data_IF_205928761216
#
_entry.id   IF_205928761216
#
_cell.length_a   1.000
_cell.length_b   1.000
_cell.length_c   1.000
_cell.angle_alpha   90.00
_cell.angle_beta   90.00
_cell.angle_gamma   90.00
#
_symmetry.space_group_name_H-M   'P 1'
#
loop_
_entity.id
_entity.type
_entity.pdbx_description
1 polymer ?
#
# COMPACT_ATOMS: atom_id res chain seq x y z
N UNK A 1 -21.49 17.23 60.63
CA UNK A 1 -22.30 18.07 60.17
C UNK A 1 -21.11 18.64 59.40
N UNK A 2 -20.73 18.14 58.29
CA UNK A 2 -19.52 18.71 57.26
C UNK A 2 -20.51 18.48 55.82
N UNK A 3 -20.69 19.15 55.40
CA UNK A 3 -21.45 19.16 53.89
C UNK A 3 -20.20 19.27 52.27
N UNK A 4 -19.97 18.67 52.07
CA UNK A 4 -19.05 18.86 51.00
C UNK A 4 -19.61 19.00 49.75
N UNK A 5 -19.23 19.87 49.00
CA UNK A 5 -20.09 20.59 48.11
C UNK A 5 -19.11 20.07 46.92
N UNK A 6 -19.20 19.14 45.77
CA UNK A 6 -18.60 19.07 44.45
C UNK A 6 -19.03 20.14 43.40
N UNK A 7 -17.99 20.46 43.40
CA UNK A 7 -17.71 21.56 42.18
C UNK A 7 -17.98 20.99 40.84
N UNK A 8 -19.22 20.51 39.88
CA UNK A 8 -19.02 20.21 38.59
C UNK A 8 -18.53 20.94 37.50
N UNK A 9 -16.75 21.07 37.28
CA UNK A 9 -16.63 21.78 36.01
C UNK A 9 -17.44 21.26 34.72
N UNK A 10 -18.20 21.87 34.21
CA UNK A 10 -18.76 21.80 32.56
C UNK A 10 -17.40 22.38 31.83
N UNK A 11 -16.48 21.27 31.23
CA UNK A 11 -15.98 21.73 29.76
C UNK A 11 -16.60 21.93 28.52
N UNK A 12 -17.22 23.19 28.50
CA UNK A 12 -17.39 23.23 27.30
C UNK A 12 -16.43 23.33 25.72
N UNK A 13 -16.70 22.53 25.33
CA UNK A 13 -15.69 22.15 24.08
C UNK A 13 -16.26 23.45 23.04
N UNK A 14 -15.85 24.44 22.89
CA UNK A 14 -16.28 25.34 22.17
C UNK A 14 -15.23 24.78 20.56
N UNK A 15 -16.33 24.36 19.89
CA UNK A 15 -16.52 24.17 18.17
C UNK A 15 -16.43 25.59 17.99
N UNK A 16 -15.07 26.27 17.73
CA UNK A 16 -15.11 27.80 16.92
C UNK A 16 -14.94 27.26 15.50
N UNK A 17 -16.50 27.70 15.03
CA UNK A 17 -16.96 27.58 13.50
C UNK A 17 -15.93 29.05 13.29
N UNK A 18 -15.05 28.85 12.62
CA UNK A 18 -14.13 29.90 11.50
C UNK A 18 -15.13 30.26 10.58
N UNK A 19 -15.72 31.11 10.90
CA UNK A 19 -16.85 32.44 9.77
C UNK A 19 -15.48 32.36 8.79
N UNK A 20 -15.35 32.33 7.41
CA UNK A 20 -14.54 32.86 6.70
C UNK A 20 -15.21 34.39 6.42
N UNK A 21 -14.24 35.25 6.92
CA UNK A 21 -13.62 36.58 6.76
C UNK A 21 -13.67 36.59 5.31
N UNK A 22 -14.48 37.51 4.72
CA UNK A 22 -13.61 37.71 2.85
C UNK A 22 -13.16 37.31 2.42
N UNK A 23 -14.71 37.22 1.20
CA UNK A 23 -14.30 36.23 -0.37
C UNK A 23 -12.95 36.67 -1.02
N UNK A 24 -12.02 35.56 -0.26
CA UNK A 24 -10.65 35.19 -1.47
C UNK A 24 -11.68 34.44 -2.51
N UNK A 25 -11.15 34.92 -3.36
CA UNK A 25 -11.36 34.26 -5.21
C UNK A 25 -10.57 33.07 -4.65
N UNK A 26 -10.91 31.61 -5.35
CA UNK A 26 -10.36 30.67 -5.54
C UNK A 26 -9.42 30.36 -6.27
N UNK A 27 -8.15 29.96 -6.25
CA UNK A 27 -7.13 30.23 -7.51
C UNK A 27 -7.51 28.89 -7.97
N UNK A 28 -8.26 28.09 -7.96
CA UNK A 28 -8.74 26.99 -8.66
C UNK A 28 -9.70 26.42 -8.36
N UNK A 29 -11.21 25.67 -9.27
CA UNK A 29 -11.96 25.02 -8.88
C UNK A 29 -12.26 23.54 -9.61
N UNK A 30 -12.30 22.65 -8.71
CA UNK A 30 -11.93 21.29 -8.93
C UNK A 30 -13.60 20.87 -8.99
N UNK A 31 -14.01 19.96 -10.11
CA UNK A 31 -15.01 18.62 -9.74
C UNK A 31 -14.53 17.94 -10.03
N UNK A 32 -14.58 16.73 -8.78
CA UNK A 32 -14.35 15.45 -8.93
C UNK A 32 -15.98 14.55 -9.02
N UNK A 33 -16.18 14.23 -10.15
CA UNK A 33 -16.88 13.18 -10.92
C UNK A 33 -16.85 11.55 -10.32
N UNK A 34 -18.04 11.07 -9.51
CA UNK A 34 -17.42 9.72 -9.12
C UNK A 34 -17.40 8.95 -10.13
N UNK A 35 -18.09 9.01 -11.52
CA UNK A 35 -18.63 8.24 -12.42
C UNK A 35 -19.83 6.91 -12.07
N UNK A 36 -19.14 6.00 -12.91
CA UNK A 36 -20.14 4.83 -12.80
C UNK A 36 -20.11 3.78 -11.17
N UNK A 37 -19.25 4.37 -10.49
CA UNK A 37 -19.05 3.46 -8.94
C UNK A 37 -19.27 4.35 -7.75
N UNK A 38 -19.72 3.37 -6.46
CA UNK A 38 -20.02 4.10 -5.82
C UNK A 38 -18.41 4.44 -4.72
N UNK A 39 -18.08 5.71 -3.97
CA UNK A 39 -16.99 5.76 -3.63
C UNK A 39 -16.78 5.86 -2.17
N UNK A 40 -15.32 5.31 -1.22
CA UNK A 40 -15.52 5.04 -0.25
C UNK A 40 -14.16 5.53 0.14
N UNK A 41 -13.86 6.78 1.26
CA UNK A 41 -12.32 7.41 1.60
C UNK A 41 -11.28 6.93 0.48
N UNK A 42 -11.81 7.45 -0.58
CA UNK A 42 -10.61 7.19 -1.65
C UNK A 42 -9.61 8.37 -1.93
N UNK A 43 -8.25 7.69 -1.81
CA UNK A 43 -7.29 9.03 -2.33
C UNK A 43 -7.77 9.49 -3.56
N UNK A 44 -7.96 10.68 -3.78
CA UNK A 44 -7.69 11.37 -5.06
C UNK A 44 -6.36 12.62 -5.32
N UNK A 45 -6.10 12.62 -6.30
CA UNK A 45 -4.85 13.63 -6.72
C UNK A 45 -5.41 14.45 -8.07
N UNK A 46 -5.08 15.26 -7.93
CA UNK A 46 -5.27 16.49 -9.18
C UNK A 46 -3.74 16.63 -9.54
N UNK A 47 -3.21 16.97 -11.23
CA UNK A 47 -2.19 17.34 -11.57
C UNK A 47 -2.36 19.10 -12.05
N UNK A 48 -1.15 19.61 -10.54
CA UNK A 48 -1.30 21.64 -10.94
C UNK A 48 -0.19 22.34 -11.16
N UNK A 49 0.08 21.76 -12.14
CA UNK A 49 1.48 22.11 -12.96
C UNK A 49 1.07 24.07 -12.89
N UNK A 50 0.25 24.62 -13.50
CA UNK A 50 0.10 25.97 -13.37
C UNK A 50 0.23 26.74 -11.67
N UNK A 51 0.22 25.64 -11.18
CA UNK A 51 0.43 26.05 -9.46
C UNK A 51 1.26 25.97 -8.72
N UNK A 52 2.51 25.19 -9.42
CA UNK A 52 3.50 24.36 -8.90
C UNK A 52 5.14 25.53 -8.65
N UNK A 53 4.54 26.60 -9.73
CA UNK A 53 5.56 27.84 -9.88
C UNK A 53 4.83 28.64 -8.62
N UNK A 54 3.96 28.85 -7.87
CA UNK A 54 3.24 29.52 -6.84
C UNK A 54 4.70 30.09 -5.80
N UNK A 55 4.91 30.87 -5.03
CA UNK A 55 5.21 31.16 -3.54
C UNK A 55 4.92 30.40 -2.84
N UNK A 56 3.12 30.66 -2.54
CA UNK A 56 2.73 30.01 -1.28
C UNK A 56 2.06 28.69 -1.57
N UNK A 57 2.50 27.86 -3.05
CA UNK A 57 2.07 26.53 -3.03
C UNK A 57 2.05 25.34 -1.91
N UNK A 58 2.81 26.05 -0.75
CA UNK A 58 3.03 25.37 0.35
C UNK A 58 1.14 25.82 1.74
N UNK A 59 1.40 26.86 1.50
CA UNK A 59 -0.26 27.55 1.89
C UNK A 59 -1.58 27.31 0.94
N UNK A 60 -1.31 26.64 0.46
CA UNK A 60 -2.63 26.16 -0.69
C UNK A 60 -3.61 25.30 0.60
N UNK A 61 -5.06 25.83 0.65
CA UNK A 61 -6.06 25.29 1.22
C UNK A 61 -7.06 24.88 0.18
N UNK A 62 -7.89 23.59 0.21
CA UNK A 62 -8.24 22.60 -0.08
C UNK A 62 -10.09 22.74 0.70
N UNK A 63 -10.84 23.38 -0.01
CA UNK A 63 -12.41 23.34 0.44
C UNK A 63 -13.16 22.64 -0.27
N UNK A 64 -14.28 22.07 0.37
CA UNK A 64 -15.40 20.94 -0.37
C UNK A 64 -16.52 22.53 -0.33
N UNK A 65 -17.30 22.62 -1.29
CA UNK A 65 -18.38 23.22 -1.94
C UNK A 65 -19.36 22.42 -1.45
N UNK A 66 -20.21 22.76 -0.40
CA UNK A 66 -22.05 21.81 -0.35
C UNK A 66 -22.64 23.03 -0.17
N UNK A 67 -23.49 23.39 -1.55
CA UNK A 67 -24.25 24.82 -1.23
C UNK A 67 -23.76 25.87 -0.81
N UNK A 68 -23.90 26.59 0.14
CA UNK A 68 -23.20 28.15 0.62
C UNK A 68 -22.36 27.71 1.57
N UNK A 69 -22.00 26.25 2.13
CA UNK A 69 -20.77 26.18 2.73
C UNK A 69 -19.49 25.74 2.10
N UNK A 70 -18.54 25.93 2.63
CA UNK A 70 -17.22 25.67 2.35
C UNK A 70 -16.72 24.80 3.57
N UNK A 71 -16.48 23.68 2.91
CA UNK A 71 -15.88 22.67 4.04
C UNK A 71 -14.39 22.44 4.21
N UNK A 72 -13.31 22.43 5.51
CA UNK A 72 -12.06 22.05 5.25
C UNK A 72 -12.14 20.73 4.52
N UNK A 73 -10.63 20.93 3.86
CA UNK A 73 -10.25 19.51 3.72
C UNK A 73 -8.54 19.48 3.27
N UNK A 74 -8.31 18.56 4.18
CA UNK A 74 -6.76 18.75 4.66
C UNK A 74 -6.51 18.00 2.99
N UNK A 75 -5.33 18.84 2.67
CA UNK A 75 -4.15 18.66 1.16
C UNK A 75 -3.37 18.38 1.74
N UNK A 76 -2.42 17.73 0.83
CA UNK A 76 -0.87 17.57 0.35
C UNK A 76 -0.94 17.90 -0.96
N UNK A 77 0.61 18.49 -0.97
CA UNK A 77 1.66 18.98 -2.22
C UNK A 77 2.38 17.80 -2.21
N UNK A 78 2.65 17.23 -3.38
CA UNK A 78 3.17 16.36 -4.04
C UNK A 78 4.25 16.60 -5.43
N UNK A 79 5.34 16.91 -4.74
CA UNK A 79 6.52 17.48 -5.76
C UNK A 79 7.13 16.52 -6.61
N UNK A 80 7.31 16.29 -7.78
CA UNK A 80 8.07 15.60 -8.95
C UNK A 80 8.14 15.87 -10.14
N UNK A 81 8.16 15.29 -10.66
CA UNK A 81 8.35 15.55 -12.38
C UNK A 81 7.31 16.35 -12.59
N UNK A 82 5.79 16.17 -12.54
CA UNK A 82 4.71 16.47 -12.61
C UNK A 82 3.88 16.82 -10.85
N UNK A 83 3.37 18.06 -10.58
CA UNK A 83 3.15 18.46 -8.93
C UNK A 83 2.13 17.98 -9.19
N UNK A 84 1.34 17.62 -8.30
CA UNK A 84 0.04 16.99 -7.77
C UNK A 84 -0.76 17.70 -6.08
N UNK A 85 -1.56 18.03 -5.90
CA UNK A 85 -2.22 18.09 -4.71
C UNK A 85 -3.24 16.74 -4.44
N UNK A 86 -3.45 16.18 -3.23
CA UNK A 86 -3.74 14.59 -3.12
C UNK A 86 -4.83 15.31 -1.68
N UNK A 87 -5.60 14.91 -1.51
CA UNK A 87 -6.57 14.82 -0.50
C UNK A 87 -7.32 13.33 -0.36
N UNK A 88 -7.93 13.08 1.30
CA UNK A 88 -8.92 11.97 0.51
C UNK A 88 -10.50 12.60 0.47
N UNK A 89 -10.98 11.74 -0.09
CA UNK A 89 -12.52 12.18 -0.76
C UNK A 89 -13.48 11.58 0.46
N UNK A 90 -13.61 11.91 1.59
CA UNK A 90 -14.28 11.36 2.68
C UNK A 90 -15.36 10.73 2.63
N UNK A 91 -15.58 9.70 3.26
CA UNK A 91 -17.31 9.36 3.31
C UNK A 91 -17.54 8.14 1.92
N UNK A 92 -18.66 8.16 1.99
CA UNK A 92 -19.73 7.41 0.84
C UNK A 92 -19.83 8.82 -0.37
N UNK A 93 -19.74 8.52 -1.69
CA UNK A 93 -19.69 9.19 -2.69
C UNK A 93 -20.62 8.92 -3.65
N UNK A 94 -21.99 8.53 -3.82
CA UNK A 94 -22.64 7.82 -5.19
C UNK A 94 -22.32 7.68 -6.17
N UNK A 95 -22.25 6.75 -7.02
CA UNK A 95 -22.40 6.88 -8.38
C UNK A 95 -22.85 7.26 -8.86
N UNK A 96 -22.12 8.61 -10.16
CA UNK A 96 -22.87 9.53 -10.86
C UNK A 96 -23.56 10.89 -10.19
N UNK A 97 -22.78 10.75 -8.98
CA UNK A 97 -22.61 12.32 -8.33
C UNK A 97 -21.11 13.15 -8.79
N UNK A 98 -21.09 14.20 -8.12
CA UNK A 98 -20.20 14.99 -8.03
C UNK A 98 -19.95 15.63 -7.06
N UNK A 99 -19.00 15.92 -6.56
CA UNK A 99 -18.09 16.38 -5.21
C UNK A 99 -17.21 17.96 -5.75
N UNK A 100 -17.22 18.95 -5.46
CA UNK A 100 -16.93 20.63 -5.58
C UNK A 100 -16.14 20.75 -4.56
N UNK A 101 -14.72 21.00 -5.02
CA UNK A 101 -13.94 21.72 -4.13
C UNK A 101 -12.87 23.24 -4.59
N UNK A 102 -12.49 24.31 -3.95
CA UNK A 102 -11.95 24.99 -4.58
C UNK A 102 -10.72 25.63 -3.35
N UNK A 103 -9.62 25.92 -4.43
CA UNK A 103 -8.64 25.41 -3.88
C UNK A 103 -8.18 27.58 -3.48
N UNK A 104 -7.36 27.62 -2.26
CA UNK A 104 -7.41 28.81 -2.12
C UNK A 104 -6.06 29.12 -1.54
N UNK A 105 -5.55 30.48 -1.85
CA UNK A 105 -4.49 31.04 -0.64
C UNK A 105 -4.69 31.40 0.74
N UNK A 106 -3.56 30.70 1.38
CA UNK A 106 -4.25 30.75 3.01
C UNK A 106 -3.12 30.37 4.05
N UNK A 107 -3.37 30.34 5.32
CA UNK A 107 -2.38 29.71 6.02
C UNK A 107 -2.80 28.08 6.12
N UNK A 108 -1.76 27.48 6.42
CA UNK A 108 -2.02 25.86 6.98
C UNK A 108 -3.25 25.46 7.74
N UNK A 109 -4.46 24.26 7.78
CA UNK A 109 -5.07 24.08 8.74
C UNK A 109 -4.02 23.25 9.77
N UNK A 110 -3.59 23.37 11.08
CA UNK A 110 -3.50 22.83 12.18
C UNK A 110 -4.07 21.15 11.91
N UNK A 111 -3.25 20.43 12.01
CA UNK A 111 -3.80 18.33 11.73
C UNK A 111 -2.72 17.98 12.43
N UNK A 112 -3.57 17.11 13.61
CA UNK A 112 -3.09 16.56 14.42
C UNK A 112 -2.75 15.01 13.65
N UNK A 113 -2.89 14.78 12.98
CA UNK A 113 -3.01 13.33 12.64
C UNK A 113 -1.89 13.35 11.00
N UNK A 114 -1.00 12.58 11.21
CA UNK A 114 0.41 12.47 10.23
C UNK A 114 0.63 11.16 9.83
N UNK A 115 1.28 10.95 8.60
CA UNK A 115 1.76 9.94 8.16
C UNK A 115 3.05 10.43 7.86
N UNK A 116 4.02 9.91 9.25
CA UNK A 116 5.39 9.75 9.30
C UNK A 116 6.05 8.75 9.13
N UNK A 117 7.41 8.87 8.41
CA UNK A 117 8.77 7.72 8.29
C UNK A 117 9.45 7.81 9.17
N UNK A 118 10.18 7.12 10.09
CA UNK A 118 11.23 7.43 10.85
C UNK A 118 12.24 6.03 10.55
N UNK A 119 13.16 6.55 9.77
CA UNK A 119 14.51 5.70 9.69
C UNK A 119 15.38 5.41 11.03
N UNK A 120 15.25 3.85 11.28
CA UNK A 120 16.47 3.82 12.78
C UNK A 120 17.80 3.33 11.58
N UNK A 121 18.10 2.50 12.72
CA UNK A 121 19.02 1.85 12.21
C UNK A 121 19.37 0.07 11.43
N UNK A 122 18.08 0.24 11.28
CA UNK A 122 17.74 -1.56 9.79
C UNK A 122 16.33 -1.10 9.42
N UNK A 123 15.70 -0.40 9.95
CA UNK A 123 14.27 -0.27 9.35
C UNK A 123 13.44 1.32 9.12
N UNK A 124 12.87 1.34 7.66
CA UNK A 124 12.28 2.29 7.60
C UNK A 124 10.40 1.90 8.57
N UNK A 125 10.08 2.92 9.46
CA UNK A 125 8.80 2.39 10.33
C UNK A 125 8.14 3.38 9.98
N UNK A 126 6.84 2.83 9.61
CA UNK A 126 5.95 3.76 9.06
C UNK A 126 4.72 4.23 10.24
N UNK A 127 4.81 5.27 10.53
CA UNK A 127 3.53 5.89 11.60
C UNK A 127 2.29 6.31 11.49
N UNK A 128 0.99 5.97 11.77
CA UNK A 128 0.02 6.62 11.23
C UNK A 128 -0.98 7.27 12.06
N UNK A 129 -0.62 8.59 12.76
CA UNK A 129 -1.42 8.90 14.27
C UNK A 129 -0.64 8.32 14.99
N UNK A 130 0.40 8.06 15.12
CA UNK A 130 1.24 7.41 16.23
C UNK A 130 1.36 6.01 16.67
N UNK A 131 0.48 5.48 15.67
CA UNK A 131 0.47 4.45 15.54
C UNK A 131 1.00 3.55 14.41
N UNK A 132 2.21 2.62 14.54
CA UNK A 132 3.01 1.60 14.13
C UNK A 132 1.51 1.03 13.03
N UNK A 133 2.30 1.19 11.68
CA UNK A 133 1.57 0.31 10.63
C UNK A 133 2.02 -0.46 9.80
N UNK A 134 3.41 -0.50 9.82
CA UNK A 134 4.61 -1.46 8.98
C UNK A 134 6.06 -0.81 8.91
N UNK A 135 7.21 -1.98 8.92
CA UNK A 135 8.92 -1.87 9.07
C UNK A 135 9.08 -2.59 7.77
N UNK A 136 9.39 -1.52 7.07
CA UNK A 136 10.72 -2.14 5.73
C UNK A 136 12.09 -2.39 5.78
N UNK A 137 12.87 -3.50 6.00
CA UNK A 137 14.17 -3.72 6.29
C UNK A 137 14.95 -3.35 5.58
N UNK A 138 15.71 -2.51 5.66
CA UNK A 138 16.52 -2.12 5.08
C UNK A 138 18.24 -2.60 4.63
N UNK A 139 18.56 -3.37 6.19
CA UNK A 139 19.30 -3.75 6.70
C UNK A 139 19.30 -4.85 6.21
N UNK A 140 20.22 -6.14 5.98
CA UNK A 140 20.48 -7.62 6.04
C UNK A 140 19.93 -7.80 7.31
N UNK A 141 18.75 -8.62 7.18
CA UNK A 141 18.22 -9.31 8.13
C UNK A 141 18.77 -10.59 8.23
N UNK A 142 19.55 -11.51 9.31
CA UNK A 142 19.96 -12.19 9.29
C UNK A 142 19.26 -13.52 9.22
N UNK A 143 20.46 -14.69 8.85
CA UNK A 143 19.75 -16.38 8.87
C UNK A 143 19.54 -16.64 10.07
N UNK A 144 18.73 -17.71 10.29
CA UNK A 144 18.40 -18.52 11.87
C UNK A 144 19.76 -19.22 12.15
N UNK A 145 20.11 -19.23 13.30
CA UNK A 145 20.53 -19.80 14.18
C UNK A 145 20.70 -21.35 13.08
N UNK A 146 22.56 -21.47 12.53
CA UNK A 146 22.60 -22.89 12.17
C UNK A 146 21.59 -23.44 10.89
N UNK A 147 21.13 -22.49 10.40
CA UNK A 147 21.01 -22.24 8.82
C UNK A 147 22.04 -21.15 7.83
N UNK A 148 21.86 -21.80 6.82
CA UNK A 148 22.93 -21.27 6.06
C UNK A 148 22.80 -19.71 5.55
N UNK A 149 23.41 -19.00 5.52
CA UNK A 149 24.11 -17.86 5.42
C UNK A 149 23.11 -16.92 4.27
N UNK A 150 22.61 -17.51 3.09
CA UNK A 150 22.14 -17.77 2.03
C UNK A 150 20.54 -16.86 2.11
N UNK A 151 20.15 -17.47 3.24
CA UNK A 151 18.52 -17.15 3.92
C UNK A 151 18.55 -15.75 4.35
N UNK A 152 20.13 -15.31 4.84
CA UNK A 152 20.13 -13.34 4.67
C UNK A 152 19.43 -12.40 4.15
N UNK A 153 18.67 -11.62 4.42
CA UNK A 153 17.91 -10.36 3.25
C UNK A 153 17.67 -9.42 3.26
N UNK A 154 17.63 -8.37 3.39
CA UNK A 154 16.73 -7.17 3.32
C UNK A 154 15.68 -7.30 1.75
N UNK A 155 15.13 -5.79 1.85
CA UNK A 155 13.71 -5.93 1.34
C UNK A 155 12.66 -6.43 1.37
N UNK A 156 12.51 -6.39 2.51
CA UNK A 156 10.93 -6.62 2.77
C UNK A 156 10.29 -5.95 3.46
N UNK A 157 8.92 -6.31 3.67
CA UNK A 157 8.23 -5.62 5.23
C UNK A 157 7.71 -6.24 5.85
N UNK A 158 8.14 -6.41 7.26
CA UNK A 158 7.89 -7.11 8.38
C UNK A 158 8.33 -6.36 9.84
N UNK A 159 7.63 -6.34 10.60
CA UNK A 159 5.95 -6.44 10.74
C UNK A 159 5.11 -5.79 9.75
N UNK A 160 3.95 -5.82 9.81
CA UNK A 160 2.55 -5.43 9.24
C UNK A 160 1.99 -5.43 10.52
N UNK A 161 1.43 -4.44 10.90
CA UNK A 161 0.39 -4.06 11.93
C UNK A 161 -1.34 -3.75 11.46
N UNK A 162 -2.33 -4.72 11.77
CA UNK A 162 -3.73 -3.91 11.97
C UNK A 162 -3.74 -3.00 12.95
N UNK A 163 -4.60 -2.06 12.79
CA UNK A 163 -5.02 -0.98 13.51
C UNK A 163 -4.70 -1.30 15.02
N UNK A 164 -5.44 -2.43 15.40
CA UNK A 164 -5.33 -2.90 16.63
C UNK A 164 -4.19 -2.96 17.49
N UNK A 165 -2.83 -3.18 16.26
CA UNK A 165 -1.42 -3.70 16.53
C UNK A 165 -1.12 -4.95 16.93
N UNK A 166 -2.10 -5.72 16.07
CA UNK A 166 -1.52 -7.04 15.46
C UNK A 166 -1.11 -7.43 14.57
N UNK A 167 0.11 -8.00 14.82
CA UNK A 167 1.34 -8.62 13.60
C UNK A 167 0.95 -9.38 13.02
N UNK A 168 0.42 -9.08 11.76
CA UNK A 168 -0.27 -10.30 10.42
C UNK A 168 0.90 -10.47 10.02
N UNK A 169 2.11 -10.17 10.08
CA UNK A 169 3.52 -11.13 9.04
C UNK A 169 4.10 -11.98 9.88
N UNK A 170 4.58 -12.86 8.95
CA UNK A 170 5.78 -13.72 10.06
C UNK A 170 6.66 -13.93 9.00
N UNK A 171 8.08 -14.26 9.54
CA UNK A 171 9.24 -14.26 8.82
C UNK A 171 9.82 -15.52 9.01
N UNK A 172 10.76 -16.09 8.34
CA UNK A 172 12.20 -17.25 8.40
C UNK A 172 11.60 -17.95 8.80
N UNK A 173 9.90 -18.52 8.90
CA UNK A 173 9.23 -19.83 9.63
C UNK A 173 10.20 -21.35 9.17
N UNK A 174 9.86 -22.19 10.19
CA UNK A 174 10.67 -23.22 9.95
C UNK A 174 10.37 -24.46 8.94
N UNK A 175 9.63 -23.98 8.44
CA UNK A 175 9.31 -24.75 7.21
C UNK A 175 9.46 -24.19 5.36
N UNK A 176 9.67 -22.88 6.02
CA UNK A 176 10.44 -22.11 4.57
C UNK A 176 11.03 -21.15 4.71
N UNK A 177 12.20 -20.90 5.41
CA UNK A 177 13.11 -19.94 5.90
C UNK A 177 13.57 -18.78 4.74
N UNK A 178 13.12 -19.05 3.60
CA UNK A 178 13.27 -18.42 2.70
C UNK A 178 11.84 -17.30 2.73
N UNK A 179 10.61 -17.52 3.58
CA UNK A 179 9.51 -16.36 3.49
C UNK A 179 9.95 -15.01 4.00
N UNK A 180 9.01 -13.95 3.65
CA UNK A 180 9.19 -12.50 4.43
C UNK A 180 8.34 -12.15 4.79
N UNK A 181 7.63 -11.90 5.25
CA UNK A 181 6.67 -11.38 5.78
C UNK A 181 5.48 -10.86 4.62
N UNK A 182 6.04 -10.09 3.71
CA UNK A 182 5.31 -9.04 2.14
C UNK A 182 6.81 -9.02 1.82
N UNK A 183 6.96 -9.31 0.52
CA UNK A 183 8.26 -9.59 -0.63
C UNK A 183 7.77 -9.93 -1.83
N UNK A 184 8.32 -9.68 -2.91
CA UNK A 184 8.01 -9.75 -4.31
C UNK A 184 9.13 -10.56 -4.91
N UNK A 185 10.14 -11.15 -4.87
CA UNK A 185 11.44 -11.91 -5.64
C UNK A 185 10.68 -12.80 -6.64
N UNK A 186 11.39 -12.71 -7.85
CA UNK A 186 11.42 -14.06 -8.72
C UNK A 186 11.83 -15.33 -8.66
N UNK A 187 10.91 -16.11 -8.91
CA UNK A 187 11.57 -17.79 -8.86
C UNK A 187 11.81 -18.14 -10.64
N UNK A 188 12.69 -19.01 -11.13
CA UNK A 188 12.70 -19.89 -12.37
C UNK A 188 12.99 -18.55 -13.32
N UNK A 189 13.99 -17.59 -13.58
CA UNK A 189 14.61 -16.88 -14.26
C UNK A 189 15.53 -17.38 -14.97
N UNK A 190 15.40 -16.59 -16.66
CA UNK A 190 16.59 -16.81 -17.22
C UNK A 190 17.81 -15.73 -17.42
N UNK A 191 18.70 -15.81 -17.27
CA UNK A 191 19.31 -14.63 -17.34
C UNK A 191 20.77 -15.11 -17.92
N UNK A 192 21.12 -14.64 -18.61
CA UNK A 192 22.43 -14.64 -19.23
C UNK A 192 23.10 -16.60 -19.89
N UNK A 193 21.99 -17.06 -20.35
CA UNK A 193 21.55 -18.59 -20.42
C UNK A 193 21.97 -19.36 -19.43
N UNK A 194 21.93 -18.71 -17.94
CA UNK A 194 21.88 -19.71 -16.36
C UNK A 194 20.05 -19.85 -16.31
N UNK A 195 20.29 -20.53 -15.20
CA UNK A 195 18.87 -20.54 -14.09
C UNK A 195 19.31 -19.58 -12.91
N UNK A 196 18.29 -18.89 -12.59
CA UNK A 196 18.67 -17.76 -11.11
C UNK A 196 17.12 -18.12 -10.78
N UNK A 197 17.42 -18.54 -9.50
CA UNK A 197 15.99 -18.20 -8.38
C UNK A 197 16.52 -17.36 -7.02
N UNK A 198 15.85 -16.12 -7.56
CA UNK A 198 15.70 -14.94 -6.05
C UNK A 198 14.51 -15.56 -4.87
N UNK A 199 13.62 -16.30 -5.44
CA UNK A 199 12.54 -16.98 -4.69
C UNK A 199 13.42 -17.88 -3.07
N UNK A 200 13.64 -18.60 -4.07
CA UNK A 200 14.10 -20.13 -2.89
C UNK A 200 15.91 -19.87 -2.03
N UNK A 201 15.62 -19.20 -1.49
CA UNK A 201 17.19 -18.53 -1.19
C UNK A 201 18.43 -19.52 -0.89
N UNK A 202 18.00 -20.87 -0.45
CA UNK A 202 18.88 -21.89 -0.20
C UNK A 202 19.69 -22.68 -0.98
N UNK A 203 19.17 -22.25 -2.30
CA UNK A 203 20.10 -22.79 -3.42
C UNK A 203 21.41 -21.92 -3.34
N UNK A 204 21.62 -20.79 -2.68
CA UNK A 204 22.44 -19.96 -3.16
C UNK A 204 23.05 -19.28 -4.52
N UNK A 205 21.19 -19.39 -5.12
CA UNK A 205 21.27 -18.82 -6.76
C UNK A 205 21.41 -17.24 -7.30
N UNK A 206 20.72 -16.66 -6.02
CA UNK A 206 19.97 -15.48 -6.04
C UNK A 206 19.94 -15.08 -4.86
N UNK A 207 19.96 -13.21 -4.83
CA UNK A 207 18.98 -12.87 -3.48
C UNK A 207 18.61 -11.42 -4.48
N UNK A 208 17.25 -10.85 -3.49
CA UNK A 208 17.27 -9.23 -3.33
C UNK A 208 17.50 -8.29 -2.40
N UNK A 209 18.09 -7.75 -2.44
CA UNK A 209 18.79 -6.65 -1.66
C UNK A 209 18.33 -5.34 -1.87
N UNK A 210 18.23 -4.74 -0.67
CA UNK A 210 17.88 -3.06 -1.00
C UNK A 210 19.08 -2.28 -1.24
N UNK A 211 19.04 -1.44 -2.38
CA UNK A 211 20.09 -0.82 -2.76
C UNK A 211 20.34 0.67 -2.40
N UNK A 212 19.48 1.35 -1.91
CA UNK A 212 19.06 2.72 -1.79
C UNK A 212 18.01 3.67 -1.88
N UNK A 213 17.87 4.42 -0.46
CA UNK A 213 16.95 5.51 -0.62
C UNK A 213 17.08 6.63 -1.60
N UNK A 214 15.40 6.00 -2.07
CA UNK A 214 15.43 7.20 -3.26
C UNK A 214 15.01 8.82 -2.40
N UNK A 215 13.95 8.64 -2.02
CA UNK A 215 12.95 9.56 -1.56
C UNK A 215 12.45 9.09 -0.20
N UNK A 216 12.23 9.49 1.13
CA UNK A 216 11.26 9.11 2.19
C UNK A 216 9.96 10.74 1.95
N UNK A 217 9.34 10.50 2.73
CA UNK A 217 8.20 11.86 2.65
C UNK A 217 6.98 11.46 3.99
N UNK A 218 6.76 12.30 4.28
CA UNK A 218 5.31 11.93 5.28
C UNK A 218 4.61 13.82 5.13
N UNK A 219 3.27 13.45 5.78
CA UNK A 219 2.27 14.59 5.70
C UNK A 219 0.74 14.32 6.16
N UNK A 220 -0.11 14.99 6.24
CA UNK A 220 -1.46 14.99 6.37
C UNK A 220 -2.15 14.21 5.93
N UNK A 221 -1.78 14.22 4.14
CA UNK A 221 -2.93 12.99 3.86
C UNK A 221 -1.91 11.35 2.81
N UNK A 222 -0.77 11.25 3.11
CA UNK A 222 -0.29 10.42 3.08
C UNK A 222 1.44 10.74 3.75
N UNK A 223 2.24 9.29 4.07
CA UNK A 223 3.60 9.55 4.01
C UNK A 223 4.00 8.06 3.32
N UNK A 224 5.47 7.85 3.54
CA UNK A 224 6.10 6.72 2.76
C UNK A 224 7.10 6.71 2.49
N UNK A 225 8.12 5.78 1.62
CA UNK A 225 9.19 5.88 1.12
C UNK A 225 8.49 5.25 -0.61
N UNK A 226 10.38 5.41 -1.09
CA UNK A 226 10.68 4.88 -3.02
C UNK A 226 12.01 4.45 -2.11
N UNK A 227 12.32 3.31 -2.26
CA UNK A 227 13.99 2.67 -2.64
C UNK A 227 14.17 1.97 -3.24
N UNK A 228 15.47 1.83 -3.85
CA UNK A 228 16.13 0.89 -4.76
C UNK A 228 16.29 -0.14 -4.38
N UNK A 229 16.18 -1.49 -4.86
CA UNK A 229 16.43 -2.87 -4.94
C UNK A 229 17.30 -3.27 -5.80
N UNK A 230 18.15 -4.26 -5.79
CA UNK A 230 18.66 -5.23 -6.49
C UNK A 230 18.01 -6.66 -6.52
N UNK A 231 17.77 -7.67 -7.38
CA UNK A 231 17.75 -8.77 -7.57
C UNK A 231 19.24 -9.25 -8.19
N UNK A 232 20.01 -9.83 -7.77
CA UNK A 232 21.26 -10.10 -7.76
C UNK A 232 21.73 -11.74 -7.95
N UNK A 233 21.94 -11.70 -9.11
CA UNK A 233 22.71 -13.61 -9.52
C UNK A 233 24.16 -13.54 -9.30
N UNK A 234 23.92 -14.81 -8.07
CA UNK A 234 25.20 -15.19 -7.40
C UNK A 234 25.88 -16.65 -8.49
N UNK A 235 24.94 -16.98 -9.28
CA UNK A 235 25.50 -18.57 -10.26
C UNK A 235 26.43 -18.24 -10.49
N UNK A 236 26.94 -17.17 -11.46
CA UNK A 236 28.35 -17.55 -11.73
C UNK A 236 29.60 -17.71 -10.77
N UNK A 237 29.02 -17.49 -9.26
CA UNK A 237 30.01 -17.09 -8.52
C UNK A 237 31.16 -15.37 -7.99
N UNK A 238 30.42 -14.89 -8.94
CA UNK A 238 30.35 -13.17 -8.83
C UNK A 238 28.72 -12.86 -8.36
N UNK A 239 28.66 -12.01 -7.89
CA UNK A 239 27.15 -10.93 -7.56
C UNK A 239 27.21 -10.10 -8.96
N UNK A 240 25.93 -10.50 -10.11
CA UNK A 240 25.49 -10.05 -10.88
C UNK A 240 23.99 -9.68 -10.77
N UNK A 241 23.94 -8.06 -10.91
CA UNK A 241 22.87 -7.09 -11.04
C UNK A 241 21.82 -7.61 -12.40
N UNK A 242 20.87 -8.87 -12.22
CA UNK A 242 19.93 -8.80 -13.20
C UNK A 242 19.10 -7.85 -13.33
N UNK A 243 18.36 -7.51 -12.34
CA UNK A 243 17.04 -6.75 -12.30
C UNK A 243 17.56 -5.23 -11.36
N UNK A 244 17.07 -4.19 -11.79
CA UNK A 244 16.91 -3.24 -10.68
C UNK A 244 15.21 -3.17 -10.67
N UNK A 245 14.82 -2.71 -9.02
CA UNK A 245 13.70 -2.52 -8.65
C UNK A 245 13.45 -1.29 -7.77
N UNK A 246 12.50 -0.51 -8.13
CA UNK A 246 11.93 0.54 -7.56
C UNK A 246 11.02 0.26 -6.69
N UNK A 247 11.06 0.01 -5.52
CA UNK A 247 9.70 0.09 -4.46
C UNK A 247 9.51 1.09 -4.06
N UNK A 248 7.60 1.13 -4.27
CA UNK A 248 7.35 2.62 -3.74
C UNK A 248 6.45 2.15 -2.82
N UNK A 249 6.24 2.66 -1.53
CA UNK A 249 5.63 2.08 -0.77
C UNK A 249 4.85 3.42 0.22
N UNK A 250 3.56 3.55 -0.05
CA UNK A 250 2.90 4.71 0.53
C UNK A 250 1.38 3.98 1.41
N UNK A 251 1.77 4.73 2.91
CA UNK A 251 0.52 4.61 3.37
C UNK A 251 -0.20 6.00 3.48
N UNK A 252 -1.36 6.13 3.51
CA UNK A 252 -2.34 7.35 3.24
C UNK A 252 -3.32 7.01 4.61
N UNK A 253 -3.45 8.57 4.89
CA UNK A 253 -3.86 8.82 5.99
C UNK A 253 -6.01 9.23 6.10
N UNK A 254 -6.52 7.54 5.59
CA UNK A 254 -7.60 8.08 5.59
C UNK A 254 -8.13 8.10 6.98
N UNK A 255 -9.31 8.23 7.33
CA UNK A 255 -10.41 8.44 8.52
C UNK A 255 -11.26 7.82 7.85
N UNK A 256 -11.34 6.48 8.42
CA UNK A 256 -12.63 5.52 7.74
C UNK A 256 -13.68 5.81 8.73
N UNK A 257 -14.11 6.87 9.10
CA UNK A 257 -15.36 7.14 10.09
C UNK A 257 -16.19 5.74 11.10
N UNK A 258 -15.77 5.00 10.48
CA UNK A 258 -16.53 3.84 11.54
C UNK A 258 -15.41 2.89 11.95
N UNK A 259 -14.73 2.37 11.10
CA UNK A 259 -13.81 1.14 10.60
C UNK A 259 -12.24 1.62 10.43
N UNK A 260 -11.79 1.76 11.16
CA UNK A 260 -9.98 2.09 10.79
C UNK A 260 -9.74 0.61 10.04
N UNK A 261 -8.94 1.52 9.02
CA UNK A 261 -8.53 0.27 8.07
C UNK A 261 -7.21 1.18 7.36
N UNK A 262 -5.73 0.73 7.88
CA UNK A 262 -4.54 1.26 6.86
C UNK A 262 -4.85 0.98 5.80
N UNK A 263 -4.62 1.70 4.63
CA UNK A 263 -4.70 1.64 3.07
C UNK A 263 -3.10 2.37 2.76
N UNK A 264 -2.81 0.98 2.38
CA UNK A 264 -1.27 1.06 2.03
C UNK A 264 -1.30 0.85 0.37
N UNK A 265 -0.81 1.97 -0.41
CA UNK A 265 -0.26 1.01 -1.61
C UNK A 265 1.33 1.07 -2.13
N UNK A 266 1.71 -0.08 -2.85
CA UNK A 266 2.91 -0.86 -2.71
C UNK A 266 2.84 -0.70 -4.94
N UNK A 267 3.54 0.02 -5.35
CA UNK A 267 4.32 -0.09 -6.52
C UNK A 267 5.49 -0.66 -6.34
N UNK A 268 5.82 -1.87 -7.40
CA UNK A 268 7.14 -2.31 -7.97
C UNK A 268 7.01 -1.57 -9.29
N UNK A 269 8.59 -1.33 -9.79
CA UNK A 269 9.01 -0.60 -11.17
C UNK A 269 10.72 -1.46 -11.58
N UNK A 270 9.96 -2.23 -12.26
CA UNK A 270 11.18 -3.63 -12.47
C UNK A 270 11.76 -2.66 -13.77
N UNK A 271 13.32 -3.11 -13.91
CA UNK A 271 13.70 -3.18 -15.43
C UNK A 271 15.55 -3.60 -15.45
N UNK A 272 15.75 -4.66 -16.45
CA UNK A 272 17.03 -4.93 -16.87
C UNK A 272 17.65 -3.81 -16.22
N UNK A 273 18.36 -4.92 -15.78
CA UNK A 273 19.97 -3.44 -14.93
C UNK A 273 20.43 -3.74 -15.92
N UNK A 274 21.00 -4.65 -17.29
CA UNK A 274 21.65 -4.17 -17.94
C UNK A 274 21.62 -4.51 -19.76
N UNK A 275 22.57 -4.68 -20.73
CA UNK A 275 21.79 -5.09 -21.43
C UNK A 275 21.10 -6.37 -22.33
N UNK A 276 20.67 -7.18 -20.82
CA UNK A 276 20.53 -8.60 -21.49
C UNK A 276 19.03 -8.80 -21.07
N UNK A 277 18.52 -9.69 -21.92
CA UNK A 277 16.83 -9.82 -21.32
C UNK A 277 16.37 -10.75 -20.49
N UNK A 278 15.81 -11.00 -20.15
CA UNK A 278 15.41 -11.71 -18.86
C UNK A 278 14.07 -12.25 -19.19
N UNK A 279 14.22 -13.66 -18.85
CA UNK A 279 12.47 -14.61 -19.52
C UNK A 279 12.37 -14.93 -17.78
N UNK A 280 11.45 -14.47 -17.23
CA UNK A 280 10.77 -15.21 -15.87
C UNK A 280 9.75 -16.14 -16.52
N UNK A 281 10.12 -17.19 -15.99
CA UNK A 281 9.42 -18.93 -16.83
C UNK A 281 8.40 -19.07 -15.82
N UNK A 282 7.30 -19.13 -16.52
CA UNK A 282 5.89 -19.71 -16.11
C UNK A 282 6.34 -20.65 -14.92
N UNK A 283 5.53 -20.28 -13.60
CA UNK A 283 5.89 -21.09 -12.63
C UNK A 283 4.68 -20.87 -11.56
N UNK A 284 4.58 -22.15 -10.55
CA UNK A 284 3.23 -21.85 -9.94
C UNK A 284 3.08 -20.76 -8.45
N UNK A 285 4.39 -20.05 -8.38
CA UNK A 285 4.79 -18.88 -7.27
C UNK A 285 5.64 -18.27 -8.01
N UNK A 286 6.14 -16.64 -7.67
CA UNK A 286 7.32 -16.25 -7.85
C UNK A 286 6.88 -14.48 -8.14
N UNK A 287 6.87 -13.50 -7.81
CA UNK A 287 7.03 -12.20 -8.25
C UNK A 287 5.95 -11.89 -7.84
N UNK A 288 5.25 -10.41 -8.50
CA UNK A 288 4.19 -10.08 -8.58
C UNK A 288 4.14 -9.00 -6.47
N UNK A 289 3.40 -9.94 -5.85
CA UNK A 289 3.24 -9.87 -4.14
C UNK A 289 3.15 -10.78 -3.59
N UNK A 290 3.97 -11.40 -2.66
CA UNK A 290 3.74 -12.67 -1.80
C UNK A 290 3.24 -11.72 -0.56
N UNK A 291 2.99 -13.03 0.43
CA UNK A 291 2.39 -12.31 2.02
C UNK A 291 2.63 -14.13 2.61
N UNK A 292 3.07 -13.55 3.57
CA UNK A 292 3.59 -14.83 4.41
C UNK A 292 2.91 -14.66 5.97
N UNK A 293 1.58 -15.30 6.39
CA UNK A 293 0.70 -14.80 7.71
C UNK A 293 1.08 -15.20 8.54
N UNK A 294 0.80 -14.38 9.58
CA UNK A 294 1.28 -14.48 11.20
C UNK A 294 1.23 -16.36 11.60
N UNK A 295 1.83 -17.04 11.89
CA UNK A 295 1.87 -18.18 13.00
C UNK A 295 0.65 -18.69 13.42
N UNK A 296 -0.35 -17.44 13.92
CA UNK A 296 -1.61 -17.38 14.73
C UNK A 296 -2.72 -17.86 13.82
N UNK A 297 -2.48 -17.97 12.28
CA UNK A 297 -3.22 -18.16 11.18
C UNK A 297 -3.32 -19.71 11.05
N UNK A 298 -4.26 -20.20 10.94
CA UNK A 298 -4.27 -22.21 10.30
C UNK A 298 -5.40 -22.46 9.63
N UNK A 299 -5.91 -23.50 9.47
CA UNK A 299 -7.19 -23.70 8.39
C UNK A 299 -8.31 -23.90 9.48
N UNK A 300 -8.43 -23.73 10.84
CA UNK A 300 -9.53 -23.48 11.32
C UNK A 300 -9.60 -22.66 12.14
N UNK A 301 -9.10 -21.29 12.03
CA UNK A 301 -9.70 -20.27 12.64
C UNK A 301 -8.98 -18.85 11.44
N UNK A 302 -8.80 -19.20 9.89
CA UNK A 302 -8.67 -18.34 9.04
C UNK A 302 -9.53 -18.43 7.56
N UNK A 303 -9.56 -17.62 6.97
CA UNK A 303 -10.15 -17.48 5.65
C UNK A 303 -9.84 -17.31 4.88
N UNK A 304 -10.54 -17.17 3.27
CA UNK A 304 -10.16 -16.63 2.28
C UNK A 304 -11.32 -16.23 1.65
N UNK A 305 -11.15 -15.19 0.87
CA UNK A 305 -12.42 -14.59 -0.42
C UNK A 305 -12.29 -13.65 -1.49
N UNK A 306 -12.28 -14.24 -2.56
CA UNK A 306 -11.61 -13.84 -3.77
C UNK A 306 -12.80 -13.57 -4.69
N UNK A 307 -12.83 -12.16 -5.16
CA UNK A 307 -13.27 -11.26 -6.27
C UNK A 307 -14.00 -12.01 -7.34
N UNK A 308 -13.62 -13.64 -7.28
CA UNK A 308 -14.24 -14.95 -7.90
C UNK A 308 -14.89 -15.90 -7.34
N UNK A 309 -15.51 -14.98 -6.15
CA UNK A 309 -16.01 -15.94 -5.46
C UNK A 309 -15.69 -17.45 -4.72
N UNK A 310 -13.96 -17.32 -4.54
CA UNK A 310 -13.73 -18.54 -4.51
C UNK A 310 -12.97 -18.42 -2.79
N UNK A 311 -12.87 -20.09 -2.54
CA UNK A 311 -12.85 -19.67 -0.68
C UNK A 311 -11.12 -20.45 -0.68
N UNK A 312 -10.05 -20.31 0.54
CA UNK A 312 -9.38 -21.54 0.44
C UNK A 312 -9.21 -22.26 0.02
N UNK A 313 -10.36 -23.48 -0.03
CA UNK A 313 -10.43 -24.70 -0.71
C UNK A 313 -10.43 -24.68 -2.09
N UNK A 314 -10.40 -23.37 -2.80
CA UNK A 314 -10.88 -23.03 -3.96
C UNK A 314 -10.19 -22.41 -5.14
N UNK A 315 -9.60 -21.54 -4.27
CA UNK A 315 -9.21 -19.81 -4.70
C UNK A 315 -7.34 -20.56 -5.26
N UNK A 316 -6.47 -21.34 -4.74
CA UNK A 316 -5.17 -21.96 -5.52
C UNK A 316 -5.77 -21.56 -7.45
N UNK A 317 -4.67 -21.24 -7.68
CA UNK A 317 -4.31 -21.15 -9.12
C UNK A 317 -6.01 -20.57 -10.18
N UNK A 318 -6.12 -20.13 -9.61
CA UNK A 318 -7.90 -19.44 -9.77
C UNK A 318 -7.32 -17.65 -10.07
N UNK A 319 -7.69 -17.09 -10.65
CA UNK A 319 -7.67 -15.73 -11.23
C UNK A 319 -8.77 -14.73 -10.13
N UNK A 320 -8.01 -13.47 -9.85
CA UNK A 320 -8.96 -12.50 -8.93
C UNK A 320 -8.28 -10.91 -9.28
N UNK A 321 -9.47 -10.11 -9.27
CA UNK A 321 -8.89 -8.72 -8.86
C UNK A 321 -8.91 -8.55 -7.57
N UNK A 322 -9.07 -8.89 -6.54
CA UNK A 322 -8.99 -9.28 -5.09
C UNK A 322 -8.68 -9.70 -4.25
N UNK A 323 -7.81 -10.65 -3.40
CA UNK A 323 -8.42 -11.64 -2.35
C UNK A 323 -8.48 -10.53 -1.03
N UNK A 324 -9.20 -11.24 -0.08
CA UNK A 324 -9.19 -11.12 1.25
C UNK A 324 -8.68 -12.14 1.97
N UNK A 325 -8.12 -12.19 3.27
CA UNK A 325 -7.41 -13.39 3.76
C UNK A 325 -7.74 -12.23 5.18
N UNK A 326 -8.20 -12.90 6.10
CA UNK A 326 -8.18 -12.62 7.53
C UNK A 326 -8.57 -13.70 8.30
N UNK A 327 -7.99 -13.94 9.78
CA UNK A 327 -7.93 -14.98 11.13
C UNK A 327 -8.19 -14.27 12.07
N UNK A 328 -8.17 -15.58 13.02
CA UNK A 328 -8.45 -15.15 14.65
C UNK A 328 -7.17 -14.93 14.97
N UNK A 329 -7.08 -13.62 15.76
CA UNK A 329 -5.98 -13.43 16.60
C UNK A 329 -6.19 -14.59 18.29
N UNK A 330 -5.09 -14.35 19.38
CA UNK A 330 -4.92 -14.80 20.32
C UNK A 330 -6.04 -14.31 21.42
N UNK A 331 -5.90 -13.30 21.26
CA UNK A 331 -6.98 -12.20 22.01
C UNK A 331 -8.31 -12.67 21.96
N UNK A 332 -8.64 -13.22 20.47
CA UNK A 332 -10.11 -13.63 20.14
C UNK A 332 -10.73 -12.63 19.70
N UNK A 333 -10.23 -11.49 19.26
CA UNK A 333 -10.05 -10.56 18.22
C UNK A 333 -10.13 -11.11 16.51
N UNK A 334 -10.62 -10.65 15.21
CA UNK A 334 -10.26 -10.84 14.01
C UNK A 334 -9.60 -9.48 13.49
N UNK A 335 -8.64 -10.32 12.62
CA UNK A 335 -7.95 -8.86 11.67
C UNK A 335 -7.64 -9.67 10.04
N UNK A 336 -7.55 -8.68 9.35
CA UNK A 336 -7.45 -9.11 8.11
C UNK A 336 -6.77 -8.19 6.45
N UNK A 337 -6.38 -8.89 5.61
CA UNK A 337 -5.64 -7.99 4.46
C UNK A 337 -6.42 -8.02 3.48
N UNK A 338 -6.94 -7.02 2.98
CA UNK A 338 -7.83 -6.95 1.49
C UNK A 338 -6.71 -6.39 0.57
N UNK A 339 -6.28 -7.48 -0.65
CA UNK A 339 -5.12 -7.05 -1.73
C UNK A 339 -5.86 -6.97 -2.53
N UNK A 340 -5.42 -5.87 -2.96
CA UNK A 340 -6.03 -5.19 -4.41
C UNK A 340 -5.22 -5.24 -5.49
N UNK A 341 -5.31 -5.89 -7.11
CA UNK A 341 -4.75 -6.12 -7.82
C UNK A 341 -4.83 -4.93 -8.95
N UNK A 342 -4.11 -4.20 -9.67
CA UNK A 342 -4.38 -2.90 -10.51
C UNK A 342 -4.85 -3.05 -11.68
N UNK A 343 -5.54 -2.82 -12.51
CA UNK A 343 -6.17 -3.69 -13.78
C UNK A 343 -4.69 -3.46 -14.77
N UNK A 344 -4.06 -2.66 -14.99
CA UNK A 344 -2.59 -2.69 -15.89
C UNK A 344 -1.90 -3.77 -15.30
N UNK A 345 -2.19 -4.53 -13.95
CA UNK A 345 -0.75 -5.15 -13.65
C UNK A 345 -0.80 -6.47 -14.81
N UNK A 346 0.62 -7.05 -14.93
CA UNK A 346 0.50 -7.91 -15.75
C UNK A 346 -0.60 -9.51 -15.57
N UNK A 347 -1.45 -9.95 -16.56
CA UNK A 347 -1.91 -10.87 -16.36
C UNK A 347 -2.91 -10.29 -15.41
N UNK A 348 -3.77 -9.61 -15.00
CA UNK A 348 -4.83 -9.09 -14.80
C UNK A 348 -5.98 -9.67 -15.17
N UNK A 349 -7.15 -9.96 -14.73
CA UNK A 349 -7.15 -10.10 -13.11
C UNK A 349 -5.73 -11.20 -12.42
N UNK A 350 -4.81 -11.07 -11.71
CA UNK A 350 -3.84 -11.70 -11.50
C UNK A 350 -4.17 -13.44 -11.02
N UNK A 351 -3.11 -14.26 -11.85
CA UNK A 351 -3.59 -15.76 -11.03
C UNK A 351 -3.01 -15.58 -9.28
N UNK A 352 -3.30 -16.29 -8.39
CA UNK A 352 -2.84 -16.46 -7.39
C UNK A 352 -2.19 -17.84 -6.63
N UNK A 353 -1.30 -17.54 -5.92
CA UNK A 353 -1.07 -18.65 -5.17
C UNK A 353 -1.80 -18.78 -3.47
N UNK A 354 -2.48 -19.47 -3.30
CA UNK A 354 -2.97 -19.49 -2.21
C UNK A 354 -2.61 -21.15 -1.85
N UNK A 355 -2.25 -21.16 -0.27
CA UNK A 355 -2.08 -22.38 0.50
C UNK A 355 -3.44 -22.77 0.53
N UNK A 356 -3.38 -24.25 0.45
CA UNK A 356 -4.97 -25.07 0.87
C UNK A 356 -4.38 -25.50 2.50
N UNK A 357 -5.32 -26.13 2.58
CA UNK A 357 -5.84 -26.32 4.20
C UNK A 357 -4.82 -27.02 4.57
N UNK A 358 -4.55 -28.39 3.92
CA UNK A 358 -3.44 -29.55 4.33
C UNK A 358 -1.85 -28.62 4.32
N UNK A 359 -1.92 -27.81 3.60
CA UNK A 359 0.02 -27.10 4.21
C UNK A 359 -0.04 -27.56 5.07
N UNK A 360 1.38 -27.34 5.06
CA UNK A 360 2.84 -27.15 6.63
C UNK A 360 1.88 -28.77 7.45
N UNK A 361 2.18 -29.46 6.48
CA UNK A 361 1.82 -30.93 7.40
C UNK A 361 0.24 -31.24 8.07
N UNK A 362 -0.56 -30.26 6.93
CA UNK A 362 -1.90 -30.45 7.45
C UNK A 362 -2.58 -29.55 8.66
N UNK A 363 -1.37 -28.24 9.14
CA UNK A 363 -1.65 -26.96 10.14
C UNK A 363 -2.66 -26.38 9.60
N UNK A 364 -2.61 -25.62 7.81
CA UNK A 364 -3.13 -25.01 7.17
C UNK A 364 -2.63 -23.95 7.84
N UNK A 365 -0.87 -23.84 7.37
CA UNK A 365 -0.32 -22.11 7.65
C UNK A 365 -0.95 -21.87 6.66
N UNK A 366 -0.92 -20.10 6.66
CA UNK A 366 -1.85 -19.10 5.31
C UNK A 366 -0.41 -18.72 4.31
N UNK A 367 -0.42 -18.93 3.38
CA UNK A 367 0.46 -17.87 2.14
C UNK A 367 -0.48 -17.76 1.27
N UNK A 368 -0.63 -16.47 0.77
CA UNK A 368 -0.87 -16.11 -0.14
C UNK A 368 0.00 -14.83 -1.47
N UNK A 369 -0.13 -15.08 -2.57
CA UNK A 369 0.73 -14.54 -3.67
C UNK A 369 -0.41 -14.30 -4.93
N UNK A 370 -0.47 -13.18 -5.30
CA UNK A 370 -0.76 -12.38 -6.42
C UNK A 370 0.61 -12.89 -7.66
N UNK A 371 0.73 -14.01 -8.57
CA UNK A 371 1.48 -14.20 -9.12
C UNK A 371 1.61 -13.80 -10.85
N UNK A 372 2.30 -13.27 -11.11
CA UNK A 372 1.98 -12.50 -12.46
C UNK A 372 2.39 -13.85 -13.71
N UNK A 373 3.23 -14.36 -13.07
CA UNK A 373 3.60 -15.36 -13.92
C UNK A 373 3.49 -16.93 -14.24
N UNK A 374 2.30 -17.18 -13.27
CA UNK A 374 1.55 -18.23 -13.19
C UNK A 374 1.58 -19.33 -13.93
N UNK A 375 0.82 -19.01 -15.05
CA UNK A 375 0.18 -18.98 -16.50
C UNK A 375 1.19 -19.17 -17.54
N UNK A 376 1.89 -18.16 -17.20
CA UNK A 376 2.82 -17.62 -19.00
C UNK A 376 3.71 -17.09 -18.29
N UNK A 377 4.81 -17.30 -19.12
CA UNK A 377 6.01 -16.62 -19.25
C UNK A 377 6.13 -14.87 -19.14
N UNK A 378 6.96 -14.45 -18.62
CA UNK A 378 7.15 -13.21 -18.97
C UNK A 378 8.67 -12.36 -18.78
N UNK A 379 8.73 -11.77 -20.57
CA UNK A 379 10.25 -11.39 -21.09
C UNK A 379 10.36 -9.56 -20.44
N UNK A 380 11.25 -9.68 -20.03
CA UNK A 380 12.11 -8.24 -19.64
C UNK A 380 13.27 -8.20 -20.44
N UNK A 381 12.77 -6.94 -21.13
CA UNK A 381 13.81 -6.34 -22.37
C UNK A 381 14.44 -5.24 -21.92
N UNK A 382 15.71 -5.09 -21.79
CA UNK A 382 16.17 -4.04 -21.42
C UNK A 382 15.90 -2.64 -22.55
N UNK A 383 16.30 -1.37 -21.50
CA UNK A 383 15.26 -0.07 -21.85
C UNK A 383 13.72 -0.02 -21.60
N UNK A 384 13.26 -0.95 -21.39
CA UNK A 384 11.60 -1.20 -20.68
C UNK A 384 11.37 -0.71 -19.26
N UNK A 385 10.67 -0.17 -18.95
CA UNK A 385 9.98 -0.50 -17.64
C UNK A 385 8.57 -1.21 -17.22
N UNK A 386 8.83 -2.02 -17.02
CA UNK A 386 7.59 -2.99 -15.63
C UNK A 386 7.04 -2.86 -14.66
N UNK A 387 5.84 -2.11 -14.24
CA UNK A 387 5.22 -2.25 -13.41
C UNK A 387 3.80 -2.73 -12.49
N UNK A 388 4.25 -2.83 -11.44
CA UNK A 388 3.02 -3.86 -10.50
C UNK A 388 2.39 -2.63 -9.80
N UNK A 389 1.17 -2.86 -9.57
CA UNK A 389 0.54 -1.69 -8.44
C UNK A 389 -0.68 -2.69 -7.75
N UNK A 390 -0.45 -2.77 -5.88
CA UNK A 390 -1.30 -3.22 -5.07
C UNK A 390 -1.62 -1.83 -4.16
N UNK A 391 -2.52 -2.21 -4.02
CA UNK A 391 -3.19 -1.68 -2.57
C UNK A 391 -3.91 -2.65 -1.46
N UNK A 392 -3.00 -2.70 -0.24
CA UNK A 392 -3.33 -2.72 0.80
C UNK A 392 -4.39 -2.42 1.87
N UNK A 393 -5.37 -2.92 2.05
CA UNK A 393 -6.40 -2.45 3.32
C UNK A 393 -6.15 -3.55 4.49
N UNK A 394 -5.74 -2.75 5.30
CA UNK A 394 -5.26 -3.89 6.47
C UNK A 394 -6.49 -3.33 7.45
N UNK A 395 -6.94 -4.13 8.52
CA UNK A 395 -8.24 -4.07 9.26
C UNK A 395 -8.40 -5.10 10.45
N UNK A 396 -9.48 -4.45 11.46
CA UNK A 396 -9.64 -5.27 12.37
C UNK A 396 -11.05 -5.60 12.09
N UNK A 397 -11.78 -6.78 12.78
CA UNK A 397 -13.28 -7.30 12.39
C UNK A 397 -13.13 -8.04 11.29
N UNK A 398 -14.22 -7.78 10.65
CA UNK A 398 -14.59 -8.33 9.11
C UNK A 398 -15.03 -7.36 7.93
N UNK A 399 -14.83 -7.08 6.65
CA UNK A 399 -15.10 -6.65 5.42
C UNK A 399 -16.09 -7.13 4.96
N UNK A 400 -17.14 -6.72 4.29
CA UNK A 400 -18.03 -7.25 3.28
C UNK A 400 -17.51 -7.48 2.32
N UNK A 401 -18.27 -8.79 1.35
CA UNK A 401 -17.82 -8.64 -0.23
C UNK A 401 -18.46 -7.38 -1.11
N UNK A 402 -19.27 -6.70 -0.60
CA UNK A 402 -19.38 -5.70 -1.17
C UNK A 402 -18.56 -4.30 -0.90
N UNK A 403 -18.09 -3.78 0.27
CA UNK A 403 -17.05 -2.98 0.93
C UNK A 403 -15.74 -3.52 -0.19
N UNK A 404 -15.56 -4.59 -0.17
CA UNK A 404 -14.26 -4.98 -0.83
C UNK A 404 -14.26 -4.57 -2.55
N UNK A 405 -15.49 -5.08 -3.19
CA UNK A 405 -14.97 -5.03 -4.14
C UNK A 405 -15.73 -3.32 -4.13
N UNK A 406 -16.25 -2.30 -3.75
CA UNK A 406 -15.81 -0.79 -3.92
C UNK A 406 -14.75 -0.36 -3.53
N UNK A 407 -14.05 -0.58 -2.70
CA UNK A 407 -12.71 -0.45 -2.46
C UNK A 407 -11.91 -0.66 -3.16
N UNK A 408 -12.44 -1.93 -4.23
CA UNK A 408 -11.20 -2.12 -5.38
C UNK A 408 -11.67 -1.39 -6.36
N UNK A 409 -12.76 -1.31 -6.55
CA UNK A 409 -13.16 0.15 -7.52
C UNK A 409 -12.57 1.57 -7.66
N UNK A 410 -12.31 1.73 -6.03
CA UNK A 410 -11.92 2.75 -5.97
C UNK A 410 -10.23 2.79 -6.14
N UNK A 411 -9.65 2.09 -6.01
CA UNK A 411 -8.25 1.95 -6.46
C UNK A 411 -8.09 1.62 -7.83
N UNK A 412 -9.08 0.97 -8.66
CA UNK A 412 -8.47 -0.27 -10.19
C UNK A 412 -9.14 1.32 -10.95
N UNK A 413 -10.39 2.33 -11.00
CA UNK A 413 -10.78 3.47 -11.63
C UNK A 413 -11.06 4.23 -10.92
N UNK A 414 -9.98 5.33 -10.48
CA UNK A 414 -10.02 6.60 -9.59
C UNK A 414 -11.11 7.44 -10.64
N UNK A 415 -11.67 8.71 -9.71
CA UNK A 415 -12.88 9.30 -10.17
C UNK A 415 -11.98 10.70 -11.08
N UNK A 416 -12.91 10.93 -12.32
CA UNK A 416 -12.53 12.29 -13.02
C UNK A 416 -12.17 13.08 -12.30
N UNK A 417 -11.20 14.18 -12.50
CA UNK A 417 -11.38 15.16 -11.78
C UNK A 417 -11.11 16.26 -12.94
N UNK A 418 -11.61 17.38 -13.28
CA UNK A 418 -11.81 18.56 -13.91
C UNK A 418 -11.14 19.72 -13.16
N UNK A 419 -9.88 20.57 -13.34
CA UNK A 419 -9.70 21.79 -12.97
C UNK A 419 -9.81 22.81 -13.79
N UNK A 420 -10.65 23.94 -13.17
CA UNK A 420 -10.31 25.73 -13.56
C UNK A 420 -9.87 25.81 -12.86
N UNK A 421 -8.91 27.25 -13.16
CA UNK A 421 -8.09 28.19 -13.20
C UNK A 421 -8.70 29.17 -13.40
N UNK A 422 -8.50 29.73 -11.60
CA UNK A 422 -9.07 31.81 -12.38
C UNK A 422 -8.09 32.43 -12.41
N UNK A 423 -8.16 33.73 -13.49
CA UNK A 423 -7.20 34.07 -13.84
C UNK A 423 -6.97 34.98 -12.80
N UNK A 424 -5.42 34.98 -12.30
CA UNK A 424 -4.93 35.89 -11.45
C UNK A 424 -5.00 37.42 -11.90
N UNK A 425 -6.11 38.44 -11.73
CA UNK A 425 -5.61 39.59 -11.74
C UNK A 425 -4.84 40.15 -10.78
N UNK A 426 -3.78 40.61 -11.53
CA UNK A 426 -2.32 41.11 -10.88
C UNK A 426 -2.86 42.75 -10.05
#
# INVERSE_FOLDING_TARGET
MNKTLSFFSIIIIGTSLMTMNAQQNPVAILTVDAGNYDRYDIPVGVIVEELMNRSDIENLLLYEVSGEKHIPVICQVERGATGKIWWIMDGYTPAGTTRNYEIISGKEFVNDGMVEVVQDSSVFRIFKSQKEVLDYHYTTYPAPEGADDFYSRSGFIHPLYSPGGNVLTRIQPPDHLHHYGIWNPWTKVKFQKREVDFWNLGKGQGTVRYAGLKEQFGGAVFGGFRVEQEHVDMTSGKEIIAINEILDVRVWNTNNGKKEISMIDITSSLNCAGNDTLFLEQYRYGGGIGFRATQFWNKDNSSVETSAGKSRKTADATKAAWCNISGQMPEGSRSGILFLSYPDNRNHPEPMRVWPEDANNGRGDMFFEFCPIRDKDWILIPGEKYILKYRLLVYDGEISTQLAKDLWTGFAYPPDIKISYNKITD
#
